data_IF_297727119517
#
_entry.id   IF_297727119517
#
_cell.length_a   1.000
_cell.length_b   1.000
_cell.length_c   1.000
_cell.angle_alpha   90.00
_cell.angle_beta   90.00
_cell.angle_gamma   90.00
#
_symmetry.space_group_name_H-M   'P 1'
#
loop_
_entity.id
_entity.type
_entity.pdbx_description
1 polymer ?
#
# COMPACT_ATOMS: atom_id res chain seq x y z
N UNK A 1 18.73 8.14 -5.25
CA UNK A 1 19.13 7.17 -3.78
C UNK A 1 18.11 6.48 -3.57
N UNK A 2 18.05 4.72 -3.55
CA UNK A 2 17.07 3.75 -3.40
C UNK A 2 16.58 3.80 -2.04
N UNK A 3 17.49 4.27 -1.08
CA UNK A 3 17.13 4.23 0.39
C UNK A 3 15.91 5.87 0.70
N UNK A 4 16.44 6.72 0.06
CA UNK A 4 15.96 8.09 -0.02
C UNK A 4 13.90 8.03 -0.13
N UNK A 5 14.00 6.78 -1.70
CA UNK A 5 12.72 6.83 -2.33
C UNK A 5 12.06 5.62 -1.14
N UNK A 6 12.88 4.75 -0.64
CA UNK A 6 12.07 4.37 0.64
C UNK A 6 11.41 4.80 1.48
N UNK A 7 12.17 5.64 2.35
CA UNK A 7 12.38 6.65 3.30
C UNK A 7 10.53 7.53 2.95
N UNK A 8 11.11 8.34 1.72
CA UNK A 8 9.92 9.42 1.09
C UNK A 8 8.30 8.59 1.13
N UNK A 9 8.39 7.18 0.48
CA UNK A 9 7.41 6.77 0.26
C UNK A 9 6.93 6.38 1.60
N UNK A 10 7.30 5.52 1.98
CA UNK A 10 6.84 5.24 4.07
C UNK A 10 6.45 6.56 4.40
N UNK A 11 6.86 7.44 3.90
CA UNK A 11 6.88 8.78 5.13
C UNK A 11 5.17 9.22 4.50
N UNK A 12 4.95 9.24 3.30
CA UNK A 12 3.62 9.55 2.49
C UNK A 12 2.87 8.58 2.65
N UNK A 13 3.19 7.62 2.43
CA UNK A 13 1.99 6.08 3.22
C UNK A 13 1.89 6.57 4.52
N UNK A 14 2.74 6.50 5.35
CA UNK A 14 2.17 7.20 7.15
C UNK A 14 0.95 8.30 7.37
N UNK A 15 1.02 9.03 6.57
CA UNK A 15 0.12 10.27 6.40
C UNK A 15 -1.56 9.94 5.78
N UNK A 16 -1.39 8.87 5.00
CA UNK A 16 -2.49 8.36 4.16
C UNK A 16 -2.85 7.50 5.76
N UNK A 17 -2.22 6.58 6.01
CA UNK A 17 -2.51 5.99 7.60
C UNK A 17 -3.58 6.78 8.91
N UNK A 18 -2.36 7.82 8.94
CA UNK A 18 -2.65 8.56 10.08
C UNK A 18 -4.25 9.23 9.70
N UNK A 19 -4.19 9.33 7.98
CA UNK A 19 -6.05 10.09 7.89
C UNK A 19 -7.27 9.15 7.89
N UNK A 20 -7.12 8.15 7.84
CA UNK A 20 -8.25 7.15 7.11
C UNK A 20 -7.63 5.84 7.73
N UNK A 21 -6.89 5.98 8.61
CA UNK A 21 -6.47 4.92 9.61
C UNK A 21 -5.85 3.10 8.37
N UNK A 22 -5.30 2.51 9.13
CA UNK A 22 -4.48 1.07 8.19
C UNK A 22 -5.65 0.70 7.69
N UNK A 23 -5.42 0.37 6.38
CA UNK A 23 -6.78 0.00 5.33
C UNK A 23 -5.80 -0.18 3.96
N UNK A 24 -6.77 -1.18 3.15
CA UNK A 24 -6.34 -0.48 1.98
C UNK A 24 -6.78 0.42 1.15
N UNK A 25 -7.39 0.83 1.52
CA UNK A 25 -7.83 2.24 1.40
C UNK A 25 -6.88 3.13 1.40
N UNK A 26 -6.83 2.85 2.23
CA UNK A 26 -5.49 4.24 2.77
C UNK A 26 -4.11 3.79 1.64
N UNK A 27 -3.94 2.91 1.51
CA UNK A 27 -2.70 2.31 0.15
C UNK A 27 -3.27 2.99 -0.74
N UNK A 28 -4.85 3.00 -0.97
CA UNK A 28 -5.24 3.59 -2.56
C UNK A 28 -4.90 4.59 -2.70
N UNK A 29 -5.55 5.39 -1.37
CA UNK A 29 -5.15 7.06 -1.03
C UNK A 29 -3.68 7.27 -1.24
N UNK A 30 -2.81 6.78 -0.49
CA UNK A 30 -1.33 7.12 -0.95
C UNK A 30 -1.18 7.21 -2.37
N UNK A 31 -1.76 6.51 -3.42
CA UNK A 31 -2.10 6.79 -5.02
C UNK A 31 -2.34 7.89 -5.82
N UNK A 32 -4.15 7.84 -5.11
CA UNK A 32 -4.89 8.72 -5.83
C UNK A 32 -5.65 9.63 -4.98
N UNK A 33 -4.54 9.98 -3.54
CA UNK A 33 -4.78 11.02 -2.80
C UNK A 33 -6.50 11.08 -1.90
N UNK A 34 -6.99 11.92 -1.31
CA UNK A 34 -7.70 11.92 -0.29
C UNK A 34 -9.29 12.98 -0.78
N UNK A 35 -9.20 13.13 -2.31
CA UNK A 35 -10.00 13.45 -2.76
C UNK A 35 -11.65 12.88 -2.48
N UNK A 36 -12.81 13.07 -1.90
CA UNK A 36 -13.89 12.20 -2.18
C UNK A 36 -14.76 12.83 -3.60
N UNK A 37 -14.50 11.40 -4.33
CA UNK A 37 -15.07 11.74 -5.85
C UNK A 37 -15.08 10.26 -6.19
N UNK A 38 -16.12 9.85 -7.14
CA UNK A 38 -15.93 8.37 -7.41
C UNK A 38 -14.87 7.83 -8.62
N UNK A 39 -14.78 8.63 -8.93
CA UNK A 39 -12.96 8.35 -10.18
C UNK A 39 -11.95 8.64 -8.78
N UNK A 40 -11.88 8.98 -7.99
CA UNK A 40 -11.02 8.84 -7.07
C UNK A 40 -11.01 7.45 -6.25
N UNK A 41 -12.07 7.18 -5.78
CA UNK A 41 -12.51 6.14 -5.15
C UNK A 41 -12.40 4.60 -6.27
N UNK A 42 -12.35 4.73 -6.98
CA UNK A 42 -12.22 3.23 -8.36
C UNK A 42 -10.95 4.04 -8.35
N UNK A 43 -10.02 4.62 -8.29
CA UNK A 43 -8.31 4.33 -8.90
C UNK A 43 -8.03 4.26 -7.50
N UNK A 44 -8.54 3.82 -6.01
CA UNK A 44 -8.15 3.97 -5.06
C UNK A 44 -7.77 2.47 -4.85
N UNK A 45 -9.13 1.59 -5.23
CA UNK A 45 -9.54 0.69 -5.11
C UNK A 45 -8.74 -0.59 -6.45
N UNK A 46 -8.57 0.19 -7.30
CA UNK A 46 -7.30 -0.70 -8.31
C UNK A 46 -6.28 -0.42 -8.31
N UNK A 47 -5.50 0.40 -7.50
CA UNK A 47 -4.29 0.50 -7.23
C UNK A 47 -4.57 -0.67 -5.89
N UNK A 48 -5.33 -0.35 -5.25
CA UNK A 48 -4.98 -1.33 -3.35
C UNK A 48 -5.33 -2.65 -3.96
N UNK A 49 -6.07 -3.25 -4.90
CA UNK A 49 -5.95 -4.29 -5.43
C UNK A 49 -4.96 -5.04 -5.78
N UNK A 50 -4.07 -3.69 -7.21
CA UNK A 50 -2.60 -4.27 -7.68
C UNK A 50 -1.77 -4.46 -6.58
N UNK A 51 -1.51 -4.10 -5.16
CA UNK A 51 -0.42 -4.02 -4.06
C UNK A 51 -1.22 -4.81 -3.31
N UNK A 52 -2.19 -5.37 -3.32
CA UNK A 52 -2.51 -6.50 -2.28
C UNK A 52 -2.49 -7.82 -2.54
N UNK A 53 -2.08 -8.17 -3.97
CA UNK A 53 -1.93 -9.43 -5.02
C UNK A 53 -0.44 -9.32 -4.88
N UNK A 54 0.61 -8.54 -4.88
CA UNK A 54 1.59 -8.52 -5.01
C UNK A 54 2.30 -9.11 -3.56
N UNK A 55 1.76 -8.09 -2.60
CA UNK A 55 1.51 -8.26 -1.06
C UNK A 55 1.94 -9.54 -0.81
N UNK A 56 0.68 -10.24 -1.19
CA UNK A 56 0.02 -11.82 -1.18
C UNK A 56 1.38 -12.81 -1.88
N UNK A 57 1.73 -12.50 -2.84
CA UNK A 57 2.78 -13.25 -3.63
C UNK A 57 3.72 -13.11 -2.72
N UNK A 58 4.45 -11.83 -2.54
CA UNK A 58 5.82 -12.20 -1.28
C UNK A 58 5.94 -12.69 -0.05
N UNK A 59 4.24 -12.38 0.32
CA UNK A 59 4.15 -12.83 1.82
C UNK A 59 4.39 -14.79 1.82
N UNK A 60 3.82 -15.28 0.70
CA UNK A 60 3.64 -16.37 0.58
C UNK A 60 5.02 -17.07 0.24
N UNK A 61 5.82 -16.27 -0.59
CA UNK A 61 7.30 -16.92 -0.95
C UNK A 61 8.33 -16.64 0.23
N UNK A 62 8.56 -15.82 1.27
CA UNK A 62 8.98 -15.68 2.28
C UNK A 62 8.58 -16.64 3.28
N UNK A 63 7.15 -17.45 3.53
CA UNK A 63 6.85 -18.11 4.51
C UNK A 63 7.74 -19.79 3.74
N UNK A 64 7.52 -19.94 2.54
CA UNK A 64 8.49 -20.56 2.09
C UNK A 64 9.91 -20.97 1.94
N UNK A 65 10.47 -19.80 2.66
CA UNK A 65 11.78 -19.55 2.39
C UNK A 65 12.25 -19.71 3.59
N UNK A 66 11.64 -19.53 4.88
CA UNK A 66 12.19 -19.71 6.22
C UNK A 66 11.25 -21.20 6.90
N UNK A 67 12.50 -21.72 6.93
CA UNK A 67 12.13 -23.07 7.46
C UNK A 67 11.92 -23.07 9.21
N UNK A 68 10.71 -23.99 9.41
CA UNK A 68 10.23 -24.21 10.64
C UNK A 68 11.41 -24.53 11.37
N UNK A 69 11.73 -23.21 13.01
CA UNK A 69 12.57 -23.57 13.59
C UNK A 69 12.41 -24.99 14.24
#
# INVERSE_FOLDING_TARGET
DPCLNIYTGAYYLAIAFRKWGVSWTAVGAYNAGFKKTPLQDARRLDYATDVHRIWIAIKQSKTRQTPAR
#
